data_IF_276005173786
#
_entry.id   IF_276005173786
#
_cell.length_a   1.000
_cell.length_b   1.000
_cell.length_c   1.000
_cell.angle_alpha   90.00
_cell.angle_beta   90.00
_cell.angle_gamma   90.00
#
_symmetry.space_group_name_H-M   'P 1'
#
loop_
_entity.id
_entity.type
_entity.pdbx_description
1 polymer ?
#
# COMPACT_ATOMS: atom_id res chain seq x y z
N UNK A 1 6.72 22.87 51.41
CA UNK A 1 7.26 23.07 50.39
C UNK A 1 7.65 22.04 49.84
N UNK A 2 9.04 21.16 49.78
CA UNK A 2 9.52 20.75 49.30
C UNK A 2 8.68 19.14 48.50
N UNK A 3 7.52 19.12 49.40
CA UNK A 3 6.75 17.56 48.86
C UNK A 3 6.19 18.11 47.73
N UNK A 4 5.78 19.65 47.48
CA UNK A 4 4.94 19.91 46.46
C UNK A 4 5.32 19.89 44.96
N UNK A 5 6.87 19.74 45.11
CA UNK A 5 7.57 20.07 43.54
C UNK A 5 7.78 18.53 43.26
N UNK A 6 8.45 17.40 44.20
CA UNK A 6 8.06 16.18 44.23
C UNK A 6 6.89 15.22 43.63
N UNK A 7 6.22 15.68 44.46
CA UNK A 7 4.58 15.07 43.51
C UNK A 7 3.86 15.89 41.81
N UNK A 8 4.82 17.15 41.97
CA UNK A 8 4.44 18.04 40.63
C UNK A 8 4.98 17.11 39.73
N UNK A 9 6.43 16.81 39.66
CA UNK A 9 7.34 16.25 38.97
C UNK A 9 6.86 14.66 38.68
N UNK A 10 6.47 13.96 39.71
CA UNK A 10 5.62 12.55 39.58
C UNK A 10 4.60 13.00 38.87
N UNK A 11 3.58 13.69 38.73
CA UNK A 11 2.41 14.05 38.48
C UNK A 11 2.61 14.36 36.29
N UNK A 12 3.79 15.53 36.41
CA UNK A 12 3.97 15.51 35.01
C UNK A 12 4.53 14.03 34.34
N UNK A 13 5.04 13.53 35.08
CA UNK A 13 6.03 12.05 34.10
C UNK A 13 4.72 11.43 34.21
N UNK A 14 3.79 10.76 35.28
CA UNK A 14 2.37 9.70 34.71
C UNK A 14 1.96 10.47 33.42
N UNK A 15 1.63 11.77 33.23
CA UNK A 15 1.17 12.52 32.40
C UNK A 15 1.97 12.38 30.78
N UNK A 16 2.98 12.45 30.92
CA UNK A 16 3.63 12.14 30.00
C UNK A 16 3.51 10.41 28.95
N UNK A 17 3.96 9.74 30.08
CA UNK A 17 3.55 7.93 30.31
C UNK A 17 2.48 7.68 29.84
N UNK A 18 1.43 8.26 30.26
CA UNK A 18 0.06 7.55 29.79
C UNK A 18 -0.29 8.42 28.63
N UNK A 19 -0.12 9.67 28.25
CA UNK A 19 -0.09 10.37 27.17
C UNK A 19 0.47 9.41 25.86
N UNK A 20 1.62 9.36 26.32
CA UNK A 20 2.60 8.11 24.90
C UNK A 20 2.18 7.29 24.59
N UNK A 21 1.61 6.37 26.25
CA UNK A 21 1.19 5.02 26.06
C UNK A 21 -0.40 4.92 24.92
N UNK A 22 -1.45 6.15 25.29
CA UNK A 22 -2.31 5.82 24.26
C UNK A 22 -2.29 6.00 23.47
N UNK A 23 -1.85 7.11 22.37
CA UNK A 23 -0.79 7.42 21.49
C UNK A 23 -0.17 5.74 20.47
N UNK A 24 0.49 5.37 21.00
CA UNK A 24 0.97 4.46 20.66
C UNK A 24 -0.17 3.03 20.78
N UNK A 25 -1.14 2.94 21.30
CA UNK A 25 -1.91 1.76 21.25
C UNK A 25 -2.72 2.31 20.40
N UNK A 26 -3.41 3.36 19.96
CA UNK A 26 -4.18 3.70 18.78
C UNK A 26 -3.36 3.72 17.84
N UNK A 27 -1.90 4.17 17.28
CA UNK A 27 -1.37 4.12 16.13
C UNK A 27 -1.48 2.57 15.80
N UNK A 28 -1.14 1.59 17.05
CA UNK A 28 -0.64 0.03 16.84
C UNK A 28 -2.15 -0.68 15.78
N UNK A 29 -3.17 -0.02 16.75
CA UNK A 29 -4.82 -0.36 16.23
C UNK A 29 -4.94 0.48 15.21
N UNK A 30 -4.83 1.43 14.82
CA UNK A 30 -5.35 1.72 13.31
C UNK A 30 -4.44 1.25 12.47
N UNK A 31 -2.95 0.94 12.82
CA UNK A 31 -2.29 0.25 11.49
C UNK A 31 -2.61 -1.41 11.69
N UNK A 32 -3.38 -2.17 12.14
CA UNK A 32 -3.69 -3.34 12.52
C UNK A 32 -5.22 -3.34 11.24
N UNK A 33 -6.04 -2.24 11.72
CA UNK A 33 -7.14 -2.29 11.19
C UNK A 33 -6.86 -1.96 9.83
N UNK A 34 -5.87 -0.68 9.19
CA UNK A 34 -5.89 -0.62 8.18
C UNK A 34 -5.45 -1.62 6.87
N UNK A 35 -4.84 -2.55 8.03
CA UNK A 35 -4.02 -4.04 6.99
C UNK A 35 -4.98 -4.75 6.84
N UNK A 36 -5.96 -5.03 7.92
CA UNK A 36 -6.98 -6.11 7.99
C UNK A 36 -8.17 -5.17 6.67
N UNK A 37 -8.44 -4.55 6.62
CA UNK A 37 -9.28 -3.55 5.16
C UNK A 37 -8.41 -3.80 3.86
N UNK A 38 -7.13 -3.64 4.05
CA UNK A 38 -6.30 -3.76 2.22
C UNK A 38 -6.17 -5.02 2.53
N UNK A 39 -6.88 -6.17 3.36
CA UNK A 39 -6.37 -7.55 3.10
C UNK A 39 -7.75 -7.60 2.46
N UNK A 40 -9.08 -7.57 2.57
CA UNK A 40 -10.35 -7.32 2.22
C UNK A 40 -10.41 -6.66 1.05
N UNK A 41 -10.12 -5.75 0.35
CA UNK A 41 -9.83 -5.25 -1.14
C UNK A 41 -8.78 -5.08 -1.34
N UNK A 42 -8.10 -6.42 -2.45
CA UNK A 42 -7.30 -6.64 -3.25
C UNK A 42 -6.59 -5.44 -3.53
N UNK A 43 -5.71 -4.88 -3.36
CA UNK A 43 -4.97 -3.52 -3.68
C UNK A 43 -4.50 -4.38 -5.23
N UNK A 44 -4.85 -4.08 -6.13
CA UNK A 44 -4.23 -3.93 -7.37
C UNK A 44 -2.59 -3.77 -7.53
N UNK A 45 -2.09 -4.79 -7.45
CA UNK A 45 -0.35 -5.00 -7.70
C UNK A 45 0.08 -3.57 -7.85
N UNK A 46 0.10 -2.30 -7.58
CA UNK A 46 1.49 -1.51 -7.32
C UNK A 46 2.36 -2.64 -6.93
N UNK A 47 3.27 -3.54 -7.68
CA UNK A 47 4.35 -4.15 -7.60
C UNK A 47 5.25 -2.62 -8.13
N UNK A 48 5.42 -1.91 -7.08
CA UNK A 48 6.65 -0.86 -7.32
C UNK A 48 7.90 -1.50 -7.12
N UNK A 49 7.81 -3.13 -8.13
CA UNK A 49 8.89 -3.96 -8.27
C UNK A 49 9.78 -3.29 -9.68
N UNK A 50 10.54 -2.04 -9.32
CA UNK A 50 11.48 -2.01 -10.31
C UNK A 50 11.84 -3.65 -11.06
N UNK A 51 11.60 -3.51 -11.91
CA UNK A 51 12.09 -4.56 -13.32
C UNK A 51 11.69 -4.67 -14.28
N UNK A 52 11.92 -3.06 -14.84
CA UNK A 52 11.88 -3.23 -16.88
C UNK A 52 13.22 -4.13 -17.01
N UNK A 53 12.65 -5.46 -17.09
CA UNK A 53 13.51 -6.35 -18.12
C UNK A 53 12.98 -7.14 -18.15
N UNK A 54 11.52 -7.02 -18.76
CA UNK A 54 10.93 -7.88 -19.93
C UNK A 54 11.81 -7.42 -21.47
N UNK A 55 13.18 -8.27 -21.77
CA UNK A 55 13.28 -8.41 -23.11
C UNK A 55 11.82 -8.86 -24.11
N UNK A 56 11.72 -7.69 -24.81
CA UNK A 56 10.92 -8.07 -26.19
C UNK A 56 9.38 -8.18 -26.37
N UNK A 57 9.22 -7.56 -26.44
CA UNK A 57 8.13 -7.09 -27.38
C UNK A 57 8.48 -5.66 -28.15
N UNK A 58 9.34 -5.56 -28.94
CA UNK A 58 10.18 -4.19 -29.48
C UNK A 58 9.74 -3.62 -30.25
N UNK A 59 8.11 -3.30 -30.39
CA UNK A 59 7.49 -2.61 -30.79
C UNK A 59 6.33 -1.99 -30.21
N UNK A 60 5.90 -0.90 -30.03
CA UNK A 60 4.94 -0.07 -29.22
C UNK A 60 3.58 -0.34 -29.75
N UNK A 61 3.89 -0.80 -31.57
CA UNK A 61 3.11 -0.11 -32.02
C UNK A 61 2.07 -1.85 -32.13
N UNK A 62 2.96 -2.77 -31.98
CA UNK A 62 2.04 -4.34 -31.59
C UNK A 62 1.44 -4.07 -30.39
N UNK A 63 1.64 -3.64 -29.38
CA UNK A 63 1.09 -3.20 -28.34
C UNK A 63 -0.04 -2.14 -28.05
N UNK A 64 -0.02 -1.75 -28.92
CA UNK A 64 -1.42 -0.40 -29.10
C UNK A 64 -2.26 -1.33 -29.79
N UNK A 65 -1.80 -2.34 -30.69
CA UNK A 65 -2.90 -2.88 -31.55
C UNK A 65 -3.56 -4.00 -31.00
N UNK A 66 -2.78 -4.95 -29.74
CA UNK A 66 -3.34 -5.72 -28.62
C UNK A 66 -4.00 -5.24 -28.34
N UNK A 67 -3.79 -3.83 -27.15
CA UNK A 67 -4.53 -3.07 -26.77
C UNK A 67 -6.20 -2.57 -26.97
N UNK A 68 -6.11 -2.63 -28.04
CA UNK A 68 -7.05 -1.83 -29.29
C UNK A 68 -7.91 -2.96 -29.62
N UNK A 69 -7.69 -4.12 -29.66
CA UNK A 69 -8.24 -5.42 -30.65
C UNK A 69 -8.74 -5.55 -28.92
N UNK A 70 -8.23 -5.91 -27.99
CA UNK A 70 -8.82 -6.49 -26.46
C UNK A 70 -9.86 -5.47 -26.26
N UNK A 71 -9.78 -4.05 -26.55
CA UNK A 71 -10.73 -3.06 -26.06
C UNK A 71 -11.80 -3.22 -26.96
N UNK A 72 -12.00 -3.40 -28.15
CA UNK A 72 -13.09 -3.52 -29.00
C UNK A 72 -13.92 -4.90 -28.87
N UNK A 73 -13.14 -5.81 -28.16
CA UNK A 73 -13.58 -7.45 -28.30
C UNK A 73 -14.27 -7.47 -27.04
N UNK A 74 -13.81 -6.38 -25.94
CA UNK A 74 -14.26 -6.80 -24.75
C UNK A 74 -15.22 -5.42 -24.09
N UNK A 75 -15.85 -5.07 -25.25
CA UNK A 75 -16.35 -3.52 -25.61
C UNK A 75 -15.90 -2.45 -24.16
N UNK A 76 -14.81 -1.85 -23.93
CA UNK A 76 -13.67 -1.27 -22.98
C UNK A 76 -13.61 -1.42 -21.70
N UNK A 77 -14.29 -2.90 -21.21
CA UNK A 77 -14.00 -3.51 -19.87
C UNK A 77 -12.78 -4.41 -19.83
N UNK A 78 -11.83 -4.70 -20.83
CA UNK A 78 -10.54 -5.46 -20.32
C UNK A 78 -9.75 -4.74 -20.64
N UNK A 79 -8.51 -5.02 -19.82
CA UNK A 79 -6.82 -4.60 -19.94
C UNK A 79 -6.23 -5.76 -20.21
N UNK A 80 -4.98 -5.38 -20.84
CA UNK A 80 -3.90 -6.25 -20.94
C UNK A 80 -3.00 -6.16 -19.83
N UNK A 81 -2.59 -7.24 -18.69
CA UNK A 81 -2.08 -7.07 -17.86
C UNK A 81 -0.71 -7.97 -18.31
N UNK A 82 -0.50 -8.37 -19.19
CA UNK A 82 1.13 -9.43 -19.32
C UNK A 82 0.54 -10.12 -20.61
N UNK A 83 2.08 -10.13 -21.77
CA UNK A 83 1.88 -10.11 -23.08
C UNK A 83 3.09 -11.59 -22.74
N UNK A 84 2.76 -12.42 -23.76
CA UNK A 84 3.94 -13.84 -23.53
C UNK A 84 3.53 -14.14 -25.13
N UNK A 85 5.06 -14.00 -25.48
CA UNK A 85 5.28 -14.87 -27.26
C UNK A 85 5.22 -16.42 -26.96
N UNK A 86 4.37 -17.05 -27.33
CA UNK A 86 4.36 -18.72 -27.74
C UNK A 86 4.65 -19.18 -28.85
N UNK A 87 6.68 -19.40 -28.37
CA UNK A 87 7.01 -20.41 -29.65
C UNK A 87 6.32 -21.62 -29.60
N UNK A 88 6.55 -21.48 -30.84
CA UNK A 88 6.36 -23.27 -31.25
C UNK A 88 7.72 -24.19 -32.46
#
# INVERSE_FOLDING_TARGET
>A
MESNISNALVLLAIGMITVFLILALVVISGNILIKIVNNYTPKPTKKFSRNYRSATVTAPETLAAIETAVETVTAGHGKVESIQKVEN
#
